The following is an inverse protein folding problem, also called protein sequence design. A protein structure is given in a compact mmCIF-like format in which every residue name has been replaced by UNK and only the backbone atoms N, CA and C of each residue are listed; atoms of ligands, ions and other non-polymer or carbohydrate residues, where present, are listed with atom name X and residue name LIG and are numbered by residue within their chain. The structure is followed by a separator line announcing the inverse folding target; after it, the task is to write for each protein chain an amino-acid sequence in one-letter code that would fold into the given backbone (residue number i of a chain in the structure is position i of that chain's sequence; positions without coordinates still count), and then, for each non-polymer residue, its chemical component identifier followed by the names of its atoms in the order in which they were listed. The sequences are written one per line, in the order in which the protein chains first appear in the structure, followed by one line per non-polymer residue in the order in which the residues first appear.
data_IF_208470089891
#
_entry.id   IF_208470089891
#
_cell.length_a   1.000
_cell.length_b   1.000
_cell.length_c   1.000
_cell.angle_alpha   90.00
_cell.angle_beta   90.00
_cell.angle_gamma   90.00
#
_symmetry.space_group_name_H-M   'P 1'
#
loop_
_entity.id
_entity.type
_entity.pdbx_description
1 polymer ?
#
# COMPACT_ATOMS: atom_id res chain seq x y z
N UNK A 1 11.28 0.43 8.77
CA UNK A 1 10.29 -0.14 9.90
C UNK A 1 10.70 -0.17 11.01
N UNK A 2 12.24 -0.20 12.01
CA UNK A 2 12.39 -0.29 13.25
C UNK A 2 12.35 1.90 13.69
N UNK A 3 13.03 2.40 12.64
CA UNK A 3 12.66 3.98 12.93
C UNK A 3 11.77 4.14 12.97
N UNK A 4 10.29 3.26 12.18
CA UNK A 4 9.05 3.82 12.22
C UNK A 4 8.43 3.71 13.21
N UNK A 5 8.74 2.39 13.68
CA UNK A 5 8.13 1.93 15.46
C UNK A 5 8.74 2.77 16.29
N UNK A 6 9.58 2.94 16.35
CA UNK A 6 10.54 4.10 17.50
C UNK A 6 10.10 5.02 17.40
N UNK A 7 9.94 5.92 16.11
CA UNK A 7 9.20 7.19 16.40
C UNK A 7 8.14 6.77 17.52
N UNK A 8 6.97 6.15 17.07
CA UNK A 8 5.96 5.85 17.85
C UNK A 8 6.17 5.79 19.42
N UNK A 9 7.33 5.07 19.67
CA UNK A 9 7.65 4.74 21.44
C UNK A 9 7.74 6.52 21.67
N UNK A 10 8.89 7.61 20.87
CA UNK A 10 8.89 8.71 20.89
C UNK A 10 7.37 9.44 20.89
N UNK A 11 6.62 9.32 20.34
CA UNK A 11 4.93 10.35 20.49
C UNK A 11 4.58 9.76 21.62
N UNK A 12 4.35 8.39 22.01
CA UNK A 12 3.69 7.98 23.17
C UNK A 12 3.93 8.69 24.33
N UNK A 13 5.38 8.78 24.34
CA UNK A 13 6.14 9.22 25.84
C UNK A 13 5.70 10.87 25.66
N UNK A 14 5.95 11.45 24.88
CA UNK A 14 4.67 12.68 24.73
C UNK A 14 3.72 12.95 24.74
N UNK A 15 2.75 11.70 24.60
CA UNK A 15 1.52 11.52 25.09
C UNK A 15 1.15 11.42 26.63
N UNK A 16 2.13 10.27 27.48
CA UNK A 16 2.21 9.82 28.48
C UNK A 16 2.77 11.23 29.40
N UNK A 17 1.40 12.21 29.55
CA UNK A 17 1.84 13.22 30.97
C UNK A 17 0.59 13.73 31.22
N UNK A 18 0.19 14.44 32.48
CA UNK A 18 -0.46 14.86 32.75
C UNK A 18 -1.29 13.98 33.60
N UNK A 19 -2.43 14.53 32.74
CA UNK A 19 -3.78 13.14 33.36
C UNK A 19 -3.66 11.59 32.88
N UNK A 20 -3.25 11.92 31.11
CA UNK A 20 -2.98 10.91 30.92
C UNK A 20 -2.06 9.69 31.21
N UNK A 21 -0.74 10.06 32.16
CA UNK A 21 0.39 9.70 33.24
C UNK A 21 -0.56 9.17 33.89
N UNK A 22 -1.67 10.07 34.99
CA UNK A 22 -2.30 9.92 36.25
C UNK A 22 -3.47 8.45 35.62
N UNK A 23 -3.97 8.88 34.71
CA UNK A 23 -4.56 7.64 34.22
C UNK A 23 -3.46 5.72 33.49
N UNK A 24 -2.92 6.28 33.27
CA UNK A 24 -2.18 5.14 33.33
C UNK A 24 -1.52 4.46 34.29
N UNK A 25 -1.39 5.06 35.44
CA UNK A 25 -0.72 4.47 36.94
C UNK A 25 -2.27 3.70 37.34
N UNK A 26 -3.75 4.02 36.85
CA UNK A 26 -4.75 3.21 37.35
C UNK A 26 -5.24 2.29 36.48
N UNK A 27 -5.09 2.53 35.36
CA UNK A 27 -5.26 1.49 34.36
C UNK A 27 -4.42 0.69 33.46
N UNK A 28 -3.29 0.96 33.62
CA UNK A 28 -2.03 0.74 32.89
C UNK A 28 -1.96 0.98 31.28
N UNK A 29 -1.66 -0.15 30.81
CA UNK A 29 -1.45 0.30 29.42
C UNK A 29 -2.57 1.05 28.60
N UNK A 30 -3.98 0.38 28.90
CA UNK A 30 -4.93 1.29 29.02
C UNK A 30 -5.64 2.82 28.83
N UNK A 31 -4.90 2.94 30.01
CA UNK A 31 -5.00 4.51 30.14
C UNK A 31 -4.00 5.32 29.58
N UNK A 32 -2.44 4.54 28.68
CA UNK A 32 -1.79 5.23 27.85
C UNK A 32 -2.72 5.76 26.61
N UNK A 33 -3.49 4.65 26.12
CA UNK A 33 -3.96 4.50 24.60
C UNK A 33 -5.11 5.93 24.98
N UNK A 34 -5.51 6.55 25.82
CA UNK A 34 -6.35 7.69 25.71
C UNK A 34 -5.85 8.56 25.25
N UNK A 35 -4.04 8.88 25.42
CA UNK A 35 -3.71 9.83 24.57
C UNK A 35 -3.40 10.04 23.41
N UNK A 36 -3.66 8.72 22.58
CA UNK A 36 -4.11 8.80 20.99
C UNK A 36 -5.12 9.63 20.90
N UNK A 37 -6.09 9.96 21.65
CA UNK A 37 -7.63 11.24 21.18
C UNK A 37 -7.28 12.11 20.94
N UNK A 38 -5.69 12.51 21.80
CA UNK A 38 -5.47 14.02 21.02
C UNK A 38 -4.61 13.86 20.16
N UNK A 39 -4.46 12.90 19.43
CA UNK A 39 -3.43 13.60 17.57
C UNK A 39 -4.27 12.37 16.94
N UNK A 40 -4.26 13.25 16.23
CA UNK A 40 -4.89 12.53 14.74
C UNK A 40 -3.94 11.88 13.99
N UNK A 41 -4.36 10.02 13.45
CA UNK A 41 -3.57 9.03 13.03
C UNK A 41 -2.74 9.42 12.01
N UNK A 42 -2.93 10.56 11.10
CA UNK A 42 -2.36 10.79 9.99
C UNK A 42 -1.25 11.49 10.14
N UNK A 43 -1.49 12.48 11.57
CA UNK A 43 -0.28 13.34 11.91
C UNK A 43 0.50 12.20 12.37
N UNK A 44 0.11 11.31 13.34
CA UNK A 44 1.29 10.40 13.81
C UNK A 44 1.81 9.31 12.74
N UNK A 45 1.43 8.59 11.91
CA UNK A 45 1.81 8.25 10.61
C UNK A 45 2.38 8.77 9.89
N UNK A 46 2.09 10.14 9.29
CA UNK A 46 3.02 11.16 8.64
C UNK A 46 4.18 11.44 9.47
N UNK A 47 4.62 11.28 10.57
CA UNK A 47 5.72 11.59 11.03
C UNK A 47 6.44 10.33 11.32
N UNK A 48 5.77 9.62 11.81
CA UNK A 48 6.59 8.26 11.63
C UNK A 48 7.21 7.65 10.54
N UNK A 49 6.71 7.77 9.00
CA UNK A 49 7.06 7.73 7.97
C UNK A 49 8.24 9.13 7.77
N UNK A 50 7.99 9.80 7.89
CA UNK A 50 9.14 11.61 7.73
C UNK A 50 10.26 11.04 8.48
N UNK A 51 10.07 10.57 9.81
CA UNK A 51 11.45 10.64 10.36
C UNK A 51 12.22 9.11 9.74
N UNK A 52 11.56 8.22 9.87
CA UNK A 52 12.55 6.74 8.88
C UNK A 52 12.77 7.22 7.67
N UNK A 53 11.94 8.31 6.66
CA UNK A 53 12.85 8.98 5.88
C UNK A 53 13.71 9.67 5.77
N UNK A 54 14.23 10.64 7.16
CA UNK A 54 15.29 11.43 7.19
C UNK A 54 16.40 9.94 7.76
N UNK A 55 16.14 9.34 8.51
CA UNK A 55 17.28 8.39 9.18
C UNK A 55 17.34 7.28 8.70
N UNK A 56 17.28 6.90 7.23
CA UNK A 56 17.42 5.70 6.42
C UNK A 56 17.61 6.21 5.04
N UNK A 57 17.93 5.69 3.89
CA UNK A 57 18.21 5.38 2.74
C UNK A 57 17.27 5.37 2.07
N UNK A 58 16.01 4.70 2.75
CA UNK A 58 15.35 3.48 2.01
C UNK A 58 13.82 3.57 2.62
N UNK A 59 13.63 5.11 3.28
CA UNK A 59 12.41 5.32 3.88
C UNK A 59 11.07 5.63 2.36
N UNK A 60 10.16 5.58 3.28
CA UNK A 60 8.64 5.09 2.53
C UNK A 60 8.79 6.96 1.76
N UNK A 61 9.08 7.89 2.23
CA UNK A 61 9.40 9.22 1.37
C UNK A 61 10.03 9.53 0.02
N UNK A 62 11.00 8.47 0.13
CA UNK A 62 11.71 8.37 -0.78
C UNK A 62 11.77 7.47 -2.37
N UNK A 63 10.54 6.46 -2.10
CA UNK A 63 9.91 5.92 -3.11
C UNK A 63 9.10 6.59 -3.85
N UNK A 64 9.20 6.71 -5.05
CA UNK A 64 8.59 7.42 -6.05
C UNK A 64 6.93 6.90 -5.84
N UNK A 65 7.02 5.87 -5.84
CA UNK A 65 5.13 5.17 -5.77
C UNK A 65 4.48 5.58 -4.58
N UNK A 66 5.56 5.93 -3.72
CA UNK A 66 4.56 6.30 -1.89
C UNK A 66 3.63 7.85 -2.37
N UNK A 67 4.70 8.55 -3.38
CA UNK A 67 4.20 9.87 -3.89
C UNK A 67 2.67 10.18 -5.37
N UNK A 68 3.15 9.27 -5.60
CA UNK A 68 2.56 8.80 -7.42
C UNK A 68 1.01 9.45 -7.09
N UNK A 69 0.25 9.21 -6.03
CA UNK A 69 -1.12 9.53 -6.31
C UNK A 69 -1.45 10.64 -5.96
N UNK A 70 -0.67 11.18 -4.97
CA UNK A 70 -0.60 12.53 -4.49
C UNK A 70 0.19 13.54 -5.68
N UNK A 71 1.12 12.94 -6.50
CA UNK A 71 1.55 13.83 -7.66
C UNK A 71 0.49 13.81 -8.76
N UNK A 72 -0.11 12.64 -8.55
CA UNK A 72 -1.14 12.50 -10.01
C UNK A 72 -2.54 13.20 -9.50
N UNK A 73 -2.81 14.02 -8.29
CA UNK A 73 -4.12 14.70 -7.57
C UNK A 73 -3.62 15.66 -7.48
N UNK A 74 -1.99 16.59 -7.26
CA UNK A 74 -1.43 17.60 -7.16
C UNK A 74 -2.55 18.94 -7.31
N UNK A 75 -2.89 18.97 -8.61
CA UNK A 75 -3.87 20.48 -8.30
C UNK A 75 -5.10 20.28 -8.47
N UNK A 76 -5.78 19.16 -7.85
CA UNK A 76 -7.07 18.42 -7.46
C UNK A 76 -6.63 18.90 -6.06
N UNK A 77 -5.84 18.59 -5.19
CA UNK A 77 -5.45 18.66 -3.67
C UNK A 77 -4.53 20.44 -3.44
N UNK A 78 -4.34 20.78 -4.23
CA UNK A 78 -3.84 22.38 -4.07
C UNK A 78 -4.91 23.19 -4.39
N UNK A 79 -5.80 23.50 -5.25
CA UNK A 79 -7.51 23.63 -4.95
C UNK A 79 -8.28 23.46 -4.05
N UNK A 80 -7.94 22.67 -3.02
CA UNK A 80 -8.46 22.42 -1.68
C UNK A 80 -9.70 21.80 -1.34
N UNK A 81 -10.71 22.19 -2.17
CA UNK A 81 -12.21 21.92 -1.66
C UNK A 81 -12.46 21.36 -0.48
N UNK A 82 -13.45 20.42 -0.48
CA UNK A 82 -13.67 19.93 0.92
C UNK A 82 -12.32 19.44 1.29
N UNK A 83 -11.70 19.43 2.78
CA UNK A 83 -10.36 19.44 2.76
C UNK A 83 -10.50 18.03 4.00
N UNK A 84 -11.59 17.90 4.86
CA UNK A 84 -12.06 16.67 5.59
C UNK A 84 -12.13 15.47 4.64
N UNK A 85 -12.19 15.47 3.37
CA UNK A 85 -12.49 14.25 2.57
C UNK A 85 -10.99 13.98 2.43
N UNK A 86 -10.12 14.47 2.80
CA UNK A 86 -8.61 14.10 2.36
C UNK A 86 -7.80 13.46 3.84
N UNK A 87 -8.77 14.01 4.87
CA UNK A 87 -8.40 13.46 5.77
C UNK A 87 -9.44 12.07 6.43
N UNK A 88 -10.49 12.37 5.76
CA UNK A 88 -11.27 11.21 6.57
C UNK A 88 -11.79 9.67 5.12
N UNK A 89 -11.10 10.06 4.34
CA UNK A 89 -10.99 9.46 3.26
C UNK A 89 -12.30 9.30 2.40
N UNK A 90 -12.74 8.75 1.54
CA UNK A 90 -14.06 8.47 0.99
C UNK A 90 -14.78 7.49 0.40
N UNK A 91 -15.78 6.91 0.38
CA UNK A 91 -16.26 5.69 -0.02
C UNK A 91 -16.50 6.33 -1.88
N UNK A 92 -16.46 7.51 -2.49
CA UNK A 92 -17.26 7.36 -3.18
C UNK A 92 -15.76 7.89 -4.72
N UNK A 93 -14.98 8.33 -3.76
CA UNK A 93 -13.71 8.72 -4.61
C UNK A 93 -12.30 8.34 -4.11
N UNK A 94 -11.40 8.34 -5.20
CA UNK A 94 -10.22 7.80 -4.40
C UNK A 94 -9.56 8.86 -3.12
N UNK A 95 -8.67 8.88 -2.67
CA UNK A 95 -8.01 9.47 -1.54
C UNK A 95 -7.12 8.92 -1.22
N UNK A 96 -5.82 9.11 -1.41
CA UNK A 96 -4.92 8.69 -1.39
C UNK A 96 -4.95 8.72 0.38
N UNK A 97 -4.13 7.26 1.13
CA UNK A 97 -3.86 6.82 2.11
C UNK A 97 -3.64 8.32 3.57
N UNK A 98 -4.06 7.91 4.71
CA UNK A 98 -3.16 8.90 5.95
C UNK A 98 -1.75 8.72 5.95
N UNK A 99 -1.37 7.54 5.43
CA UNK A 99 0.37 7.56 5.51
C UNK A 99 1.56 8.83 4.59
N UNK A 100 0.76 8.47 3.53
CA UNK A 100 0.85 9.92 2.41
C UNK A 100 0.79 11.26 2.28
N UNK A 101 -0.56 11.22 3.29
CA UNK A 101 -1.09 12.46 3.23
C UNK A 101 -0.10 13.01 4.40
N UNK A 102 -0.42 12.29 5.61
CA UNK A 102 0.82 12.73 6.49
C UNK A 102 1.92 13.39 6.31
N UNK A 103 2.86 12.14 5.97
CA UNK A 103 4.62 12.51 5.56
C UNK A 103 4.29 13.85 4.64
N UNK A 104 3.57 14.35 3.41
CA UNK A 104 3.53 15.24 3.49
C UNK A 104 3.38 16.75 3.99
N UNK A 105 2.42 16.63 5.01
CA UNK A 105 2.06 17.63 5.87
C UNK A 105 3.24 17.73 6.76
N UNK A 106 3.52 16.63 7.31
CA UNK A 106 4.76 16.74 8.44
C UNK A 106 5.71 17.19 7.99
N UNK A 107 6.21 16.69 7.13
CA UNK A 107 7.59 17.19 6.28
C UNK A 107 7.55 18.61 5.78
N UNK A 108 6.81 18.83 4.90
CA UNK A 108 6.67 20.45 5.10
C UNK A 108 6.36 21.39 6.23
N UNK A 109 5.77 21.14 7.24
CA UNK A 109 5.81 21.69 8.41
C UNK A 109 7.43 21.41 9.08
N UNK A 110 7.86 20.48 8.91
CA UNK A 110 9.37 20.38 9.54
C UNK A 110 10.42 21.42 8.80
N UNK A 111 10.37 21.67 7.56
CA UNK A 111 10.85 22.08 6.41
C UNK A 111 10.50 23.75 7.17
N UNK A 112 9.16 24.21 7.21
CA UNK A 112 8.82 25.24 7.38
C UNK A 112 9.33 26.21 8.86
N UNK A 113 9.27 25.31 9.80
CA UNK A 113 9.18 25.28 11.42
C UNK A 113 10.74 25.59 11.75
N UNK A 114 11.44 24.76 11.04
CA UNK A 114 12.97 24.01 11.35
C UNK A 114 12.97 22.84 12.36
N UNK A 115 11.59 22.14 13.63
CA UNK A 115 11.51 21.48 14.36
C UNK A 115 10.30 20.41 13.67
N UNK A 116 10.09 19.32 14.71
CA UNK A 116 8.54 18.52 14.57
C UNK A 116 7.78 19.23 15.42
N UNK A 117 6.93 19.75 14.98
CA UNK A 117 5.91 20.55 15.61
C UNK A 117 4.92 19.77 16.13
N UNK A 118 5.05 18.56 15.89
CA UNK A 118 3.95 17.27 16.70
C UNK A 118 4.00 16.90 17.78
N UNK A 119 5.33 17.06 18.20
CA UNK A 119 6.08 17.18 19.20
C UNK A 119 5.24 17.86 20.65
N UNK A 120 5.27 19.50 20.07
CA UNK A 120 5.01 20.02 21.30
C UNK A 120 3.35 20.51 21.13
N UNK A 121 2.79 19.66 20.30
CA UNK A 121 1.58 20.15 19.83
C UNK A 121 0.78 18.90 20.77
N UNK A 122 1.35 17.74 20.96
CA UNK A 122 0.72 16.51 21.38
C UNK A 122 1.08 17.03 22.92
N UNK A 123 2.04 17.42 23.56
CA UNK A 123 2.73 18.00 25.00
C UNK A 123 1.59 18.73 25.37
N UNK A 124 1.47 19.94 24.10
CA UNK A 124 0.13 20.94 24.97
C UNK A 124 -1.33 19.86 25.11
N UNK A 125 -1.40 19.50 24.04
CA UNK A 125 -3.09 18.56 24.10
C UNK A 125 -3.21 17.87 25.30
N UNK A 126 -2.37 16.60 25.85
CA UNK A 126 -2.24 15.83 27.04
C UNK A 126 -2.39 17.06 28.06
N UNK A 127 -1.61 18.21 28.00
CA UNK A 127 -1.59 19.00 29.62
C UNK A 127 -2.98 19.89 29.77
N UNK A 128 -3.56 20.40 28.45
CA UNK A 128 -4.64 20.67 28.65
C UNK A 128 -6.14 19.50 28.02
N UNK A 129 -6.23 18.79 28.50
CA UNK A 129 -7.61 17.80 28.29
C UNK A 129 -9.05 18.45 28.13
N UNK A 130 -9.02 19.39 28.79
CA UNK A 130 -10.47 20.08 28.69
C UNK A 130 -10.42 20.98 28.22
N UNK A 131 -9.85 21.21 26.84
CA UNK A 131 -10.05 22.33 25.89
C UNK A 131 -10.48 20.85 24.56
N UNK A 132 -11.78 20.85 24.05
CA UNK A 132 -12.25 19.95 23.12
C UNK A 132 -11.17 19.77 21.99
N UNK A 133 -11.02 21.09 21.00
CA UNK A 133 -10.13 20.91 20.12
C UNK A 133 -8.66 21.20 20.66
N UNK A 134 -7.73 20.49 20.98
CA UNK A 134 -6.50 20.85 21.53
C UNK A 134 -5.52 21.11 20.49
N UNK A 135 -5.48 20.61 19.39
CA UNK A 135 -4.28 20.57 18.46
C UNK A 135 -4.46 21.38 17.50
N UNK A 136 -6.19 22.69 17.16
CA UNK A 136 -6.15 23.75 16.71
C UNK A 136 -5.55 24.46 17.71
N UNK A 137 -6.05 24.90 18.75
CA UNK A 137 -5.62 25.76 19.98
C UNK A 137 -3.95 25.93 19.99
N UNK A 138 -3.11 24.61 19.80
CA UNK A 138 -1.69 24.57 19.95
C UNK A 138 -1.34 24.90 18.89
N UNK A 139 -1.90 24.53 17.86
CA UNK A 139 -1.20 25.42 16.12
C UNK A 139 -1.26 26.96 15.88
N UNK A 140 -1.92 27.14 16.08
CA UNK A 140 -2.70 28.73 16.55
C UNK A 140 -1.48 29.33 17.37
N UNK A 141 -1.48 29.14 18.43
CA UNK A 141 -0.84 29.67 19.88
C UNK A 141 1.03 29.33 19.80
N UNK A 142 1.04 28.34 18.97
CA UNK A 142 2.60 27.94 18.86
C UNK A 142 3.43 28.46 17.53
N UNK A 143 2.58 28.32 16.62
CA UNK A 143 3.12 28.21 15.10
C UNK A 143 2.21 29.38 14.01
N UNK A 144 0.86 29.99 14.73
CA UNK A 144 0.33 30.94 14.12
C UNK A 144 -0.44 30.14 13.03
N UNK A 145 -1.27 29.04 12.61
CA UNK A 145 -1.48 28.42 11.93
C UNK A 145 -2.39 27.13 11.80
N UNK A 146 -3.26 26.65 11.49
CA UNK A 146 -4.17 25.96 11.43
C UNK A 146 -3.83 24.45 10.29
N UNK A 147 -4.50 23.33 10.58
CA UNK A 147 -4.57 22.35 9.78
C UNK A 147 -5.03 22.54 8.13
N UNK A 148 -6.14 23.39 7.99
CA UNK A 148 -6.13 23.60 7.31
C UNK A 148 -5.28 24.81 5.94
N UNK A 149 -4.83 25.49 6.69
CA UNK A 149 -3.29 26.43 6.41
C UNK A 149 -2.10 25.34 6.05
N UNK A 150 -2.03 24.65 7.37
CA UNK A 150 -1.04 23.49 6.54
C UNK A 150 -1.01 23.11 5.41
N UNK A 151 -2.70 21.76 4.94
CA UNK A 151 -2.58 21.89 4.09
C UNK A 151 -2.41 21.95 2.55
N UNK A 152 -3.09 23.30 2.91
CA UNK A 152 -3.29 24.23 1.13
C UNK A 152 -2.07 24.83 1.48
N UNK A 153 -1.36 24.79 1.80
CA UNK A 153 0.38 25.42 1.56
C UNK A 153 0.95 24.14 1.36
N UNK A 154 1.03 23.12 1.90
CA UNK A 154 1.84 21.84 1.62
C UNK A 154 1.29 21.47 -0.04
N UNK A 155 0.08 21.53 -0.51
CA UNK A 155 -0.26 20.94 -1.82
C UNK A 155 0.20 22.33 -2.98
N UNK A 156 0.17 23.35 -2.69
CA UNK A 156 0.51 24.17 -2.90
C UNK A 156 1.70 24.25 -3.45
N UNK A 157 2.59 24.23 -2.78
CA UNK A 157 4.15 24.32 -2.66
C UNK A 157 4.63 22.67 -3.77
N UNK A 158 3.29 22.06 -3.40
CA UNK A 158 4.16 20.55 -3.97
C UNK A 158 3.66 20.94 -5.49
N UNK A 159 2.50 21.34 -5.81
CA UNK A 159 2.17 21.36 -7.10
C UNK A 159 2.86 22.49 -8.06
N UNK A 160 3.21 23.60 -7.22
CA UNK A 160 4.30 24.47 -8.06
C UNK A 160 5.85 23.62 -8.29
N UNK A 161 6.20 22.93 -7.38
CA UNK A 161 7.17 22.01 -7.60
C UNK A 161 7.35 21.54 -8.83
N UNK A 162 6.14 20.11 -8.59
CA UNK A 162 5.71 19.33 -9.66
C UNK A 162 5.62 19.81 -10.99
N UNK A 163 5.13 21.04 -10.91
CA UNK A 163 4.77 21.73 -12.55
C UNK A 163 6.68 22.56 -12.45
N UNK A 164 7.60 22.52 -12.08
CA UNK A 164 8.70 22.78 -12.50
C UNK A 164 9.79 22.13 -12.84
N UNK A 165 9.05 21.05 -12.71
CA UNK A 165 9.86 19.62 -13.22
C UNK A 165 10.14 19.30 -14.71
N UNK A 166 10.86 19.49 -15.72
CA UNK A 166 10.57 18.67 -17.13
C UNK A 166 9.89 18.09 -17.39
N UNK A 167 8.62 18.25 -18.41
CA UNK A 167 7.51 17.32 -18.76
C UNK A 167 8.15 15.87 -19.23
N UNK A 168 7.27 14.84 -18.65
CA UNK A 168 8.17 13.68 -19.08
C UNK A 168 6.95 13.48 -20.61
N UNK A 169 8.03 13.04 -21.58
CA UNK A 169 7.20 12.34 -22.86
C UNK A 169 6.58 11.72 -22.60
N UNK A 170 5.27 11.18 -23.06
CA UNK A 170 4.23 10.84 -23.02
C UNK A 170 4.51 9.87 -24.20
N UNK A 171 5.11 8.70 -24.31
CA UNK A 171 5.33 7.51 -25.43
C UNK A 171 4.61 6.61 -25.62
N UNK A 172 3.56 6.46 -24.63
CA UNK A 172 2.90 5.25 -24.78
C UNK A 172 1.54 5.73 -24.75
N UNK A 173 0.38 5.69 -25.65
CA UNK A 173 -1.02 5.79 -25.68
C UNK A 173 -1.86 4.68 -24.17
N UNK A 174 -2.83 5.22 -23.53
CA UNK A 174 -3.46 3.79 -23.08
C UNK A 174 -4.06 3.14 -23.73
N UNK A 175 -4.04 2.17 -23.63
CA UNK A 175 -4.74 0.64 -24.06
C UNK A 175 -6.50 0.59 -23.57
N UNK A 176 -6.78 1.22 -22.11
CA UNK A 176 -8.07 1.30 -21.67
C UNK A 176 -8.13 2.79 -21.77
N UNK A 177 -9.96 3.31 -22.19
CA UNK A 177 -10.29 3.85 -22.21
C UNK A 177 -10.38 5.12 -20.48
N UNK A 178 -9.84 5.90 -20.01
CA UNK A 178 -10.00 6.58 -19.06
C UNK A 178 -11.28 6.34 -18.32
N UNK A 179 -10.88 6.12 -16.93
CA UNK A 179 -12.80 5.87 -16.41
C UNK A 179 -13.41 7.25 -16.12
N UNK A 180 -14.46 7.63 -16.09
CA UNK A 180 -14.97 8.80 -16.03
C UNK A 180 -15.72 8.91 -14.99
N UNK A 181 -16.04 7.74 -14.14
CA UNK A 181 -17.21 7.79 -12.55
C UNK A 181 -16.29 7.16 -11.75
N UNK A 182 -15.13 6.27 -11.54
CA UNK A 182 -14.99 5.61 -10.48
C UNK A 182 -13.38 5.48 -10.36
N UNK A 183 -12.43 5.53 -9.55
CA UNK A 183 -11.21 5.20 -9.65
C UNK A 183 -10.80 3.47 -10.00
N UNK A 184 -9.94 3.20 -10.98
CA UNK A 184 -9.68 2.20 -11.70
C UNK A 184 -8.60 1.79 -11.78
N UNK A 185 -7.59 1.06 -10.79
CA UNK A 185 -6.44 -0.06 -11.35
C UNK A 185 -6.22 -1.34 -11.79
N UNK A 186 -5.51 -0.85 -13.13
CA UNK A 186 -5.27 -2.12 -13.33
C UNK A 186 -3.71 -2.89 -13.14
N UNK A 187 -3.51 -3.86 -12.42
CA UNK A 187 -2.43 -4.69 -12.06
C UNK A 187 -1.89 -5.30 -12.93
N UNK A 188 -0.47 -5.87 -13.31
CA UNK A 188 -0.08 -6.86 -13.71
C UNK A 188 -0.10 -7.21 -15.08
N UNK A 189 -0.39 -6.31 -15.99
CA UNK A 189 -0.53 -6.73 -17.69
C UNK A 189 0.44 -8.10 -18.08
N UNK A 190 -0.60 -8.75 -18.40
CA UNK A 190 0.19 -10.00 -18.79
C UNK A 190 -0.27 -10.35 -20.11
N UNK A 191 0.57 -10.44 -21.43
CA UNK A 191 0.19 -10.81 -22.87
C UNK A 191 -0.57 -11.82 -23.04
N UNK A 192 -1.40 -12.12 -23.37
CA UNK A 192 -2.50 -12.85 -24.06
C UNK A 192 -2.33 -13.49 -25.47
N UNK A 193 -0.77 -14.10 -25.82
CA UNK A 193 -0.77 -13.83 -27.61
C UNK A 193 -0.69 -12.65 -27.82
N UNK A 194 -0.87 -11.84 -28.77
CA UNK A 194 -0.74 -11.39 -29.92
C UNK A 194 -1.41 -10.16 -29.76
N UNK A 195 -2.98 -10.47 -29.60
CA UNK A 195 -4.07 -9.59 -29.18
C UNK A 195 -4.85 -9.30 -28.23
N UNK A 196 -4.34 -9.46 -27.25
CA UNK A 196 -4.94 -9.07 -25.91
C UNK A 196 -3.63 -9.17 -24.81
N UNK A 197 -4.25 -8.36 -23.44
CA UNK A 197 -3.22 -8.48 -22.34
C UNK A 197 -4.75 -8.94 -21.30
N UNK A 198 -4.22 -9.73 -20.48
CA UNK A 198 -4.85 -10.02 -18.99
C UNK A 198 -4.40 -9.08 -17.71
N UNK A 199 -5.49 -8.42 -17.29
CA UNK A 199 -4.73 -7.64 -16.13
C UNK A 199 -5.52 -8.12 -15.09
N UNK A 200 -5.12 -7.96 -13.85
CA UNK A 200 -6.66 -7.97 -12.16
C UNK A 200 -6.70 -6.18 -12.33
N UNK A 201 -7.75 -6.32 -12.67
CA UNK A 201 -8.81 -4.87 -12.47
C UNK A 201 -9.09 -4.87 -10.91
N UNK A 202 -9.12 -3.76 -10.24
CA UNK A 202 -9.72 -3.09 -9.01
C UNK A 202 -10.13 -1.87 -9.52
N UNK A 203 -11.50 -1.92 -8.64
CA UNK A 203 -12.53 -0.36 -8.64
C UNK A 203 -13.69 -0.33 -8.00
N UNK A 204 -13.94 0.54 -7.43
CA UNK A 204 -14.87 0.81 -6.20
C UNK A 204 -16.47 0.51 -6.64
N UNK A 205 -16.84 0.00 -7.74
CA UNK A 205 -18.55 -0.78 -8.11
C UNK A 205 -18.25 -1.93 -7.91
N UNK A 206 -17.05 -2.69 -7.93
CA UNK A 206 -17.37 -4.43 -8.51
C UNK A 206 -15.75 -4.99 -7.45
N UNK A 207 -16.47 -6.20 -7.17
CA UNK A 207 -15.42 -6.89 -6.82
C UNK A 207 -14.23 -7.43 -7.55
N UNK A 208 -12.44 -7.34 -7.07
CA UNK A 208 -11.59 -7.58 -8.01
C UNK A 208 -11.33 -8.66 -8.91
N UNK A 209 -11.57 -8.72 -10.25
CA UNK A 209 -11.16 -9.55 -10.90
C UNK A 209 -10.12 -9.55 -12.39
N UNK A 210 -9.87 -10.53 -13.00
CA UNK A 210 -9.35 -11.02 -13.88
C UNK A 210 -9.85 -10.32 -15.44
N UNK A 211 -9.34 -9.34 -15.74
CA UNK A 211 -10.45 -8.92 -17.63
C UNK A 211 -9.31 -9.27 -18.68
N UNK A 212 -10.04 -9.45 -19.49
CA UNK A 212 -9.17 -9.57 -20.96
C UNK A 212 -9.17 -8.00 -21.41
N UNK A 213 -7.76 -7.66 -22.37
CA UNK A 213 -8.55 -6.35 -22.99
C UNK A 213 -7.66 -6.52 -23.78
N UNK A 214 -8.73 -6.43 -25.42
CA UNK A 214 -8.54 -6.58 -26.59
C UNK A 214 -7.15 -5.36 -27.29
N UNK A 215 -6.00 -5.38 -27.54
CA UNK A 215 -5.25 -4.52 -27.81
C UNK A 215 -5.86 -3.58 -28.45
N UNK A 216 -5.81 -4.01 -29.46
CA UNK A 216 -6.79 -3.07 -30.67
C UNK A 216 -8.23 -2.16 -30.52
N UNK A 217 -8.79 -2.72 -29.92
CA UNK A 217 -9.91 -2.11 -29.59
C UNK A 217 -9.65 -1.24 -27.89
N UNK A 218 -9.23 -2.03 -27.05
CA UNK A 218 -9.49 -1.44 -25.98
C UNK A 218 -10.41 -1.79 -25.28
N UNK A 219 -11.18 -2.96 -25.68
CA UNK A 219 -12.49 -3.35 -25.00
C UNK A 219 -12.21 -4.21 -23.63
N UNK A 220 -13.07 -4.19 -22.99
CA UNK A 220 -12.82 -5.32 -22.04
C UNK A 220 -13.69 -6.27 -21.63
N UNK A 221 -13.21 -7.64 -21.30
CA UNK A 221 -14.39 -8.36 -21.18
C UNK A 221 -13.96 -8.99 -19.81
N UNK A 222 -14.71 -9.04 -18.84
CA UNK A 222 -14.93 -9.65 -17.59
C UNK A 222 -14.78 -11.32 -17.63
N UNK A 223 -13.24 -11.84 -16.95
CA UNK A 223 -13.03 -13.31 -16.81
C UNK A 223 -13.29 -13.79 -15.85
N UNK A 224 -13.18 -13.66 -14.54
CA UNK A 224 -12.93 -14.10 -13.29
C UNK A 224 -12.97 -13.29 -12.06
N UNK A 225 -13.87 -13.12 -11.30
CA UNK A 225 -14.22 -12.44 -9.94
C UNK A 225 -12.69 -13.56 -9.17
N UNK A 226 -11.76 -12.50 -8.20
CA UNK A 226 -10.77 -13.00 -7.27
C UNK A 226 -10.85 -12.81 -5.97
N UNK A 227 -10.23 -13.76 -5.24
CA UNK A 227 -10.17 -12.98 -3.80
C UNK A 227 -8.91 -12.09 -4.03
N UNK A 228 -8.41 -11.59 -2.66
CA UNK A 228 -6.86 -10.84 -2.09
C UNK A 228 -6.23 -11.81 -2.92
N UNK A 229 -5.87 -11.17 -4.15
CA UNK A 229 -4.20 -11.78 -4.84
C UNK A 229 -3.07 -11.21 -4.39
N UNK A 230 -2.31 -11.81 -3.81
CA UNK A 230 -0.99 -11.68 -2.95
C UNK A 230 0.34 -11.24 -4.19
N UNK A 231 0.58 -12.08 -5.35
CA UNK A 231 1.92 -11.58 -6.00
C UNK A 231 1.21 -11.64 -7.66
N UNK A 232 2.50 -11.35 -8.43
CA UNK A 232 2.34 -11.40 -9.60
C UNK A 232 1.66 -12.43 -9.96
N UNK A 233 0.22 -12.86 -11.16
CA UNK A 233 -0.14 -13.95 -11.40
C UNK A 233 0.91 -14.01 -12.88
N UNK A 234 0.88 -15.82 -13.29
CA UNK A 234 1.61 -16.11 -14.11
C UNK A 234 0.64 -16.56 -15.44
N UNK A 235 0.60 -16.90 -16.47
CA UNK A 235 -0.38 -17.31 -17.61
C UNK A 235 0.84 -17.90 -18.40
N UNK A 236 0.36 -19.33 -19.20
CA UNK A 236 1.49 -20.04 -20.01
C UNK A 236 0.21 -21.49 -19.66
N UNK A 237 -0.10 -22.79 -20.92
CA UNK A 237 -0.72 -23.91 -21.33
C UNK A 237 -1.49 -23.20 -21.01
N UNK A 238 -2.33 -22.32 -21.56
CA UNK A 238 -3.64 -22.07 -21.66
C UNK A 238 -4.84 -21.58 -20.36
N UNK A 239 -3.66 -21.80 -19.04
CA UNK A 239 -4.06 -21.35 -17.91
C UNK A 239 -3.84 -19.55 -17.14
N UNK A 240 -4.64 -19.45 -16.16
CA UNK A 240 -3.86 -18.34 -15.10
C UNK A 240 -3.32 -19.06 -13.87
N UNK A 241 -2.55 -18.34 -13.57
CA UNK A 241 -2.15 -18.63 -12.20
C UNK A 241 -1.74 -17.88 -11.01
N UNK A 242 -1.94 -17.85 -9.82
CA UNK A 242 -2.22 -16.79 -8.75
C UNK A 242 -2.35 -17.08 -7.22
N UNK A 243 -1.88 -16.66 -6.51
CA UNK A 243 -1.78 -17.01 -5.25
C UNK A 243 -3.18 -15.71 -3.97
N UNK A 244 -3.77 -16.44 -3.42
CA UNK A 244 -4.58 -15.18 -2.64
C UNK A 244 -4.72 -15.75 -1.45
N UNK A 245 -4.44 -14.47 -0.45
CA UNK A 245 -4.02 -14.70 1.42
C UNK A 245 -5.83 -15.27 1.26
N UNK A 246 -5.50 -15.83 2.24
CA UNK A 246 -6.80 -16.78 2.95
C UNK A 246 -6.70 -16.48 4.62
N UNK A 247 -7.59 -15.58 5.21
CA UNK A 247 -7.76 -15.79 6.43
C UNK A 247 -7.95 -17.35 7.24
N UNK A 248 -7.27 -17.95 8.63
CA UNK A 248 -7.83 -18.74 8.65
C UNK A 248 -9.13 -18.96 9.16
N UNK A 249 -9.86 -19.86 9.61
CA UNK A 249 -11.36 -19.63 10.01
C UNK A 249 -11.13 -19.83 11.75
N UNK A 250 -9.89 -20.40 12.33
CA UNK A 250 -9.90 -20.66 13.67
C UNK A 250 -9.17 -19.73 14.47
N UNK A 251 -7.78 -19.40 13.18
CA UNK A 251 -7.42 -18.18 14.07
C UNK A 251 -6.93 -16.70 13.25
N UNK A 252 -7.64 -15.98 13.40
CA UNK A 252 -8.38 -14.68 12.82
C UNK A 252 -6.83 -14.02 12.53
N UNK A 253 -5.92 -13.98 13.33
CA UNK A 253 -4.36 -13.53 12.53
C UNK A 253 -3.33 -14.58 12.06
N UNK A 254 -4.21 -15.61 11.68
CA UNK A 254 -3.23 -16.25 10.83
C UNK A 254 -3.75 -16.57 8.99
N UNK A 255 -2.84 -15.62 8.42
CA UNK A 255 -2.93 -15.68 6.79
C UNK A 255 -2.17 -16.44 6.58
N UNK A 256 -3.14 -16.67 5.15
CA UNK A 256 -2.03 -17.94 4.00
C UNK A 256 -1.95 -17.83 2.82
N UNK A 257 -0.87 -17.89 1.90
CA UNK A 257 -1.23 -17.59 0.69
C UNK A 257 -1.56 -19.22 -0.08
N UNK A 258 -2.91 -18.65 -0.51
CA UNK A 258 -3.13 -20.01 -1.23
C UNK A 258 -2.84 -20.53 -2.77
N UNK A 259 -2.45 -21.38 -3.83
CA UNK A 259 -2.06 -21.30 -4.98
C UNK A 259 -3.98 -21.97 -5.87
N UNK A 260 -3.78 -20.71 -6.91
CA UNK A 260 -4.85 -20.82 -7.47
C UNK A 260 -4.79 -20.75 -9.21
N UNK A 261 -5.76 -21.12 -9.77
CA UNK A 261 -5.67 -21.19 -11.27
C UNK A 261 -7.02 -21.40 -11.56
N UNK A 262 -6.81 -21.05 -13.00
CA UNK A 262 -8.18 -21.12 -13.76
C UNK A 262 -7.89 -21.40 -15.27
N UNK A 263 -8.77 -21.98 -16.22
CA UNK A 263 -8.32 -22.40 -17.45
C UNK A 263 -9.00 -21.10 -18.32
N UNK A 264 -8.51 -20.32 -19.28
CA UNK A 264 -9.07 -19.30 -20.00
C UNK A 264 -10.01 -19.49 -20.60
N UNK A 265 -10.58 -21.11 -21.42
CA UNK A 265 -11.31 -21.48 -21.76
C UNK A 265 -12.79 -21.42 -20.78
N UNK A 266 -12.73 -21.63 -20.11
CA UNK A 266 -14.15 -22.15 -18.97
C UNK A 266 -14.03 -20.62 -18.13
N UNK A 267 -13.34 -19.66 -17.36
CA UNK A 267 -13.02 -18.88 -16.71
C UNK A 267 -13.43 -19.44 -15.06
N UNK A 268 -13.00 -20.12 -14.69
CA UNK A 268 -13.88 -20.98 -13.53
C UNK A 268 -12.28 -21.17 -12.61
N UNK A 269 -12.60 -20.11 -11.40
CA UNK A 269 -11.01 -19.87 -10.23
C UNK A 269 -11.37 -21.45 -9.61
N UNK A 270 -10.26 -21.90 -9.54
CA UNK A 270 -9.95 -23.41 -9.13
C UNK A 270 -8.77 -23.36 -8.10
N UNK A 271 -8.97 -24.05 -6.80
CA UNK A 271 -7.53 -24.01 -5.93
C UNK A 271 -6.79 -24.79 -5.81
N UNK A 272 -5.80 -25.22 -5.91
CA UNK A 272 -4.76 -26.31 -5.78
C UNK A 272 -4.82 -26.87 -4.38
N UNK A 273 -5.13 -28.11 -4.26
CA UNK A 273 -5.12 -28.59 -2.89
C UNK A 273 -4.24 -28.69 -2.11
N UNK A 274 -4.03 -28.77 -0.96
CA UNK A 274 -2.69 -28.76 -0.22
C UNK A 274 -1.75 -27.48 -0.72
N UNK A 275 -1.66 -27.07 -1.38
CA UNK A 275 -0.56 -26.00 -1.62
C UNK A 275 -0.84 -24.30 -0.86
N UNK A 276 -0.94 -24.51 0.87
CA UNK A 276 -0.64 -23.13 1.60
C UNK A 276 0.74 -22.66 0.99
N UNK A 277 0.99 -21.53 1.50
CA UNK A 277 1.95 -20.56 1.78
C UNK A 277 2.52 -20.33 0.30
N UNK A 278 1.97 -20.82 -0.91
CA UNK A 278 2.82 -20.42 -2.02
C UNK A 278 2.41 -19.43 -2.35
N UNK A 279 3.94 -18.34 -2.83
CA UNK A 279 3.80 -16.98 -3.45
C UNK A 279 4.45 -17.26 -4.86
N UNK A 280 4.49 -15.86 -5.60
CA UNK A 280 5.18 -16.10 -7.34
C UNK A 280 5.13 -16.93 -8.08
N UNK A 281 3.92 -17.41 -8.17
CA UNK A 281 3.86 -18.29 -9.57
C UNK A 281 4.57 -17.89 -10.79
N UNK A 282 4.89 -19.07 -11.13
CA UNK A 282 5.95 -18.62 -12.64
C UNK A 282 5.45 -19.74 -13.71
N UNK A 283 5.39 -19.53 -14.46
CA UNK A 283 5.23 -21.16 -16.06
C UNK A 283 6.07 -21.16 -16.29
N UNK A 284 6.87 -22.33 -16.59
CA UNK A 284 7.88 -22.79 -17.04
C UNK A 284 7.63 -23.69 -18.17
N UNK A 285 7.96 -22.82 -19.78
CA UNK A 285 8.00 -23.69 -20.78
C UNK A 285 6.79 -24.50 -21.14
N UNK A 286 5.67 -23.20 -21.07
CA UNK A 286 3.86 -23.21 -21.35
C UNK A 286 3.31 -24.11 -20.32
N UNK A 287 4.14 -25.10 -19.79
CA UNK A 287 3.30 -26.39 -18.85
C UNK A 287 3.89 -26.84 -17.67
N UNK A 288 4.61 -26.20 -17.25
CA UNK A 288 5.38 -26.72 -15.57
C UNK A 288 5.00 -25.40 -15.21
N UNK A 289 5.15 -25.71 -13.72
CA UNK A 289 4.42 -24.54 -13.08
C UNK A 289 6.01 -24.42 -11.55
N UNK A 290 6.40 -23.12 -11.31
CA UNK A 290 6.82 -22.70 -10.39
C UNK A 290 6.28 -22.27 -9.14
N UNK A 291 6.82 -21.90 -8.16
CA UNK A 291 6.40 -21.28 -7.03
C UNK A 291 7.45 -21.18 -5.92
N UNK A 292 7.70 -20.20 -5.05
CA UNK A 292 8.07 -19.64 -4.05
C UNK A 292 7.18 -20.43 -2.74
N UNK A 293 7.94 -21.21 -1.69
CA UNK A 293 6.83 -22.08 -0.58
C UNK A 293 7.53 -20.98 0.34
N UNK A 294 6.69 -20.28 1.06
CA UNK A 294 6.88 -19.97 2.57
C UNK A 294 6.78 -20.99 3.76
N UNK A 295 7.49 -21.31 4.49
CA UNK A 295 7.27 -22.09 5.81
C UNK A 295 7.59 -21.59 6.78
N UNK A 296 6.92 -21.72 7.79
CA UNK A 296 6.82 -21.32 9.09
C UNK A 296 8.02 -21.56 10.22
N UNK A 297 8.99 -21.99 9.91
CA UNK A 297 10.08 -21.86 10.28
C UNK A 297 10.79 -20.26 9.76
N UNK A 298 10.39 -19.35 8.79
CA UNK A 298 10.84 -18.59 7.94
C UNK A 298 11.65 -18.48 7.09
N UNK A 299 12.05 -19.97 6.49
CA UNK A 299 12.30 -20.19 5.58
C UNK A 299 11.87 -20.01 4.23
N UNK A 300 12.44 -20.12 3.13
CA UNK A 300 12.18 -20.39 1.54
C UNK A 300 12.59 -21.19 1.18
N UNK A 301 11.72 -21.66 -0.30
CA UNK A 301 11.71 -22.51 -0.98
C UNK A 301 11.35 -22.36 -2.49
N UNK A 302 12.37 -22.67 -3.65
CA UNK A 302 11.67 -22.95 -4.60
C UNK A 302 11.22 -24.08 -5.30
N UNK A 303 9.99 -24.56 -5.18
CA UNK A 303 9.09 -25.44 -5.62
C UNK A 303 9.06 -25.96 -7.19
N UNK A 304 9.33 -26.65 -8.16
CA UNK A 304 9.01 -26.36 -9.53
C UNK A 304 8.63 -27.98 -9.88
N UNK A 305 7.67 -28.43 -10.56
CA UNK A 305 6.82 -29.48 -10.97
C UNK A 305 8.06 -29.78 -12.20
N UNK A 306 7.85 -31.28 -12.30
CA UNK A 306 8.29 -32.07 -13.71
C UNK A 306 7.41 -32.33 -14.82
N UNK A 307 7.69 -32.68 -15.77
CA UNK A 307 6.41 -33.16 -16.37
C UNK A 307 5.37 -34.74 -16.09
N UNK A 308 6.09 -35.42 -15.18
CA UNK A 308 5.09 -36.02 -14.73
C UNK A 308 4.38 -35.44 -13.40
N UNK A 309 4.20 -34.24 -12.91
CA UNK A 309 3.32 -33.72 -11.85
C UNK A 309 4.53 -33.98 -10.56
N UNK A 310 5.60 -34.58 -10.60
CA UNK A 310 6.33 -34.16 -9.41
C UNK A 310 6.79 -33.03 -9.34
N UNK A 311 7.48 -32.86 -7.49
CA UNK A 311 7.27 -31.91 -6.71
C UNK A 311 9.45 -31.91 -6.66
N UNK A 312 10.01 -30.60 -6.91
CA UNK A 312 11.48 -30.84 -6.52
C UNK A 312 11.41 -29.39 -5.91
N UNK A 313 11.98 -29.42 -4.57
CA UNK A 313 12.38 -28.22 -3.59
C UNK A 313 14.10 -28.23 -4.02
N UNK A 314 14.34 -26.94 -4.22
CA UNK A 314 15.54 -26.11 -3.76
C UNK A 314 15.27 -24.74 -3.02
N UNK A 315 15.66 -25.43 -1.55
CA UNK A 315 15.85 -24.64 -0.86
C UNK A 315 17.00 -23.14 -1.29
N UNK A 316 16.47 -21.59 -0.55
CA UNK A 316 16.68 -20.80 -0.55
C UNK A 316 18.13 -20.65 0.57
N UNK A 317 18.73 -19.57 -0.20
CA UNK A 317 20.21 -19.64 0.77
C UNK A 317 20.05 -19.28 2.11
N UNK A 318 20.49 -19.15 3.48
CA UNK A 318 19.92 -19.37 4.84
C UNK A 318 19.76 -17.67 4.65
N UNK A 319 19.47 -17.34 5.71
CA UNK A 319 18.33 -15.66 5.76
C UNK A 319 18.61 -14.96 4.68
N UNK A 320 17.73 -15.92 3.66
CA UNK A 320 17.68 -14.82 2.60
C UNK A 320 15.51 -15.00 1.95
N UNK A 321 15.59 -14.13 1.81
CA UNK A 321 14.12 -14.22 1.27
C UNK A 321 13.83 -14.04 -0.35
N UNK A 322 12.51 -14.67 -0.85
CA UNK A 322 12.52 -14.80 -2.33
C UNK A 322 11.25 -13.78 -2.75
N UNK A 323 11.41 -13.01 -3.44
CA UNK A 323 10.35 -11.87 -3.47
C UNK A 323 10.15 -11.84 -5.13
N UNK A 324 10.20 -12.82 -5.85
CA UNK A 324 9.65 -12.80 -7.02
C UNK A 324 10.63 -14.24 -7.59
N UNK A 325 10.11 -14.88 -8.93
CA UNK A 325 10.44 -15.72 -9.66
C UNK A 325 9.92 -15.40 -11.19
N UNK A 326 10.58 -15.29 -11.88
CA UNK A 326 10.62 -15.53 -13.35
C UNK A 326 11.69 -16.66 -13.91
N UNK A 327 10.89 -17.44 -15.07
CA UNK A 327 11.69 -18.09 -16.22
C UNK A 327 12.57 -17.76 -16.99
N UNK A 328 13.55 -17.67 -17.90
CA UNK A 328 13.85 -17.50 -18.78
C UNK A 328 14.42 -18.97 -19.67
N UNK A 329 13.60 -18.54 -20.59
CA UNK A 329 13.47 -19.50 -21.87
C UNK A 329 15.15 -19.75 -22.15
N UNK A 330 15.92 -18.49 -22.76
CA UNK A 330 16.97 -18.63 -23.13
C UNK A 330 18.43 -19.42 -22.31
N UNK A 331 18.36 -19.25 -21.13
CA UNK A 331 19.06 -20.00 -20.34
C UNK A 331 18.99 -21.49 -19.61
N UNK A 332 17.74 -21.57 -19.87
CA UNK A 332 16.70 -22.81 -19.17
C UNK A 332 16.89 -23.07 -17.82
N UNK A 333 16.57 -21.67 -17.12
CA UNK A 333 17.08 -21.26 -15.99
C UNK A 333 15.62 -20.70 -15.21
#
# INVERSE_FOLDING_TARGET
LVAHEYRHAVQYNNLNRGVIKAASWLLGQQGSTIGLLFMPIWAMEGDAVMSETEMSSFGRGLQPRFTLEYRAMGDLAAAGGNIDKWFCGSYRDMVPDHYQLGYQICSYAYTRYGENIWDKVARFSVRNPYLFFTNPVALKKFYGTSVDDLFRATFSDLASWWASLPPQEDSAAPLTPLPERNYTTYRWPLPLGDTAVLALKTDFDRATRFVRIDRRTGAEERIACTGSVSTRPAVGGGRVWWTEYRRSLLFEQRVNSQLCYMDLADGRPRTVAGRRNALYPAVVRDSLLAWVEYRPDGSFAVVRTDAKGCERRTPAPPRSEIHGLAWDDTTDA
#
